data_IF_964110158520
#
_entry.id   IF_964110158520
#
_cell.length_a   1.000
_cell.length_b   1.000
_cell.length_c   1.000
_cell.angle_alpha   90.00
_cell.angle_beta   90.00
_cell.angle_gamma   90.00
#
_symmetry.space_group_name_H-M   'P 1'
#
loop_
_entity.id
_entity.type
_entity.pdbx_description
1 polymer ?
#
# COMPACT_ATOMS: atom_id res chain seq x y z
N UNK A 1 13.55 11.09 -2.22
CA UNK A 1 12.61 10.19 -2.97
C UNK A 1 11.63 9.19 -2.66
N UNK A 2 10.16 8.93 -2.51
CA UNK A 2 9.61 8.19 -1.60
C UNK A 2 9.50 7.04 -2.74
N UNK A 3 10.24 6.02 -1.50
CA UNK A 3 10.08 4.63 -2.32
C UNK A 3 8.98 3.83 -2.96
N UNK A 4 9.03 3.04 -3.91
CA UNK A 4 7.92 2.71 -4.09
C UNK A 4 7.39 1.28 -4.07
N UNK A 5 7.15 0.92 -3.39
CA UNK A 5 6.57 -0.50 -2.57
C UNK A 5 5.56 -1.01 -3.26
N UNK A 6 5.54 -2.07 -4.20
CA UNK A 6 4.34 -2.64 -4.68
C UNK A 6 4.03 -3.94 -3.78
N UNK A 7 2.52 -3.86 -3.51
CA UNK A 7 1.86 -5.01 -2.80
C UNK A 7 0.97 -5.47 -3.66
N UNK A 8 1.71 -7.02 -3.74
CA UNK A 8 1.21 -7.97 -4.76
C UNK A 8 0.78 -8.96 -3.65
N UNK A 9 -0.39 -9.68 -4.86
CA UNK A 9 -1.39 -10.81 -4.43
C UNK A 9 -0.02 -11.88 -4.28
N UNK A 10 -0.44 -12.54 -3.18
CA UNK A 10 0.70 -13.64 -2.72
C UNK A 10 0.23 -14.73 -3.62
N UNK A 11 -1.04 -15.16 -4.25
CA UNK A 11 -1.31 -16.44 -5.06
C UNK A 11 -0.81 -16.52 -6.82
N UNK A 12 -1.44 -15.24 -7.19
CA UNK A 12 -0.73 -14.88 -8.66
C UNK A 12 0.48 -13.81 -8.70
N UNK A 13 1.22 -13.39 -7.99
CA UNK A 13 1.98 -12.17 -8.25
C UNK A 13 1.88 -10.99 -8.93
N UNK A 14 0.69 -10.94 -9.34
CA UNK A 14 0.33 -9.48 -10.02
C UNK A 14 -0.29 -8.29 -8.76
N UNK A 15 0.48 -6.96 -8.87
CA UNK A 15 0.90 -5.97 -8.29
C UNK A 15 -0.74 -5.95 -8.20
N UNK A 16 -1.24 -5.55 -7.32
CA UNK A 16 -2.72 -5.07 -6.81
C UNK A 16 -2.84 -3.33 -6.43
N UNK A 17 -1.87 -2.95 -6.06
CA UNK A 17 -1.28 -1.44 -5.71
C UNK A 17 -0.15 -1.14 -5.52
N UNK A 18 0.41 -0.47 -5.48
CA UNK A 18 1.71 0.52 -4.64
C UNK A 18 1.65 1.51 -3.75
N UNK A 19 2.77 1.81 -2.64
CA UNK A 19 3.16 2.16 -1.68
C UNK A 19 3.92 3.20 -2.25
N UNK A 20 4.40 4.74 -2.32
CA UNK A 20 2.72 5.66 -1.30
C UNK A 20 1.50 6.05 -1.91
N UNK A 21 1.56 5.53 -3.24
CA UNK A 21 -0.23 6.19 -4.11
C UNK A 21 -0.99 5.88 -2.74
N UNK A 22 -1.17 4.36 -2.88
CA UNK A 22 -2.78 3.95 -1.49
C UNK A 22 -1.67 3.80 -0.33
N UNK A 23 -1.54 4.26 0.61
CA UNK A 23 -0.70 4.23 1.99
C UNK A 23 -0.98 2.71 2.73
N UNK A 24 -0.15 1.66 3.12
CA UNK A 24 -0.33 1.11 4.07
C UNK A 24 -0.46 1.75 5.21
N UNK A 25 -1.42 1.25 6.01
CA UNK A 25 -2.04 1.47 7.02
C UNK A 25 -1.68 0.63 8.79
N UNK A 26 -1.22 1.08 9.32
CA UNK A 26 -1.29 0.14 11.24
C UNK A 26 -3.10 0.06 11.42
N UNK A 27 -3.58 -0.82 12.42
CA UNK A 27 -4.83 -0.50 12.79
C UNK A 27 -5.22 0.84 13.62
N UNK A 28 -4.15 1.66 13.70
CA UNK A 28 -4.88 2.88 14.50
C UNK A 28 -4.59 4.25 13.30
N UNK A 29 -4.46 3.54 11.61
CA UNK A 29 -4.65 4.63 10.94
C UNK A 29 -2.95 5.24 10.50
N UNK A 30 -2.21 4.69 11.07
CA UNK A 30 -0.85 5.28 10.84
C UNK A 30 -0.46 4.72 9.51
N UNK A 31 0.51 5.24 8.93
CA UNK A 31 1.07 5.21 7.52
C UNK A 31 2.05 3.99 8.16
N UNK A 32 2.57 2.62 7.68
CA UNK A 32 3.72 1.71 7.71
C UNK A 32 5.07 1.98 7.23
N UNK A 33 5.92 2.63 7.45
CA UNK A 33 6.74 2.69 7.05
C UNK A 33 7.92 1.83 7.40
N UNK A 34 9.02 1.22 6.25
CA UNK A 34 10.25 0.75 6.76
C UNK A 34 10.91 0.79 7.78
N UNK A 35 10.91 1.79 8.55
CA UNK A 35 11.14 2.68 9.84
C UNK A 35 10.47 1.81 11.25
N UNK A 36 9.12 1.63 11.16
CA UNK A 36 8.60 1.70 12.12
C UNK A 36 8.77 0.55 13.04
N UNK A 37 9.88 0.27 13.50
CA UNK A 37 10.34 -0.74 14.34
C UNK A 37 10.11 -0.50 16.07
N UNK A 38 9.00 0.20 15.97
CA UNK A 38 8.55 0.98 17.59
C UNK A 38 7.13 1.22 18.12
N UNK A 39 6.41 0.38 17.27
CA UNK A 39 4.70 1.27 18.23
C UNK A 39 4.69 0.12 18.85
N UNK A 40 3.97 -0.06 19.90
CA UNK A 40 3.54 -0.75 20.94
C UNK A 40 2.43 -1.77 19.80
N UNK A 41 2.48 -2.86 19.06
CA UNK A 41 1.22 -3.44 19.19
C UNK A 41 -0.18 -3.21 19.70
N UNK A 42 -1.23 -2.93 19.49
CA UNK A 42 -2.32 -2.52 20.14
C UNK A 42 -2.61 -3.45 21.26
N UNK A 43 -1.87 -4.33 21.26
CA UNK A 43 -1.94 -5.24 22.59
C UNK A 43 -0.94 -5.42 22.86
N UNK A 44 0.34 -5.98 24.04
CA UNK A 44 1.76 -6.51 23.94
C UNK A 44 1.62 -7.70 23.36
N UNK A 45 2.38 -7.49 22.42
CA UNK A 45 2.89 -9.26 21.89
C UNK A 45 1.67 -9.91 20.91
N UNK A 46 0.70 -8.77 20.32
CA UNK A 46 -0.29 -9.42 19.34
C UNK A 46 0.46 -9.43 17.90
N UNK A 47 0.93 -9.91 16.78
CA UNK A 47 1.21 -10.05 15.53
C UNK A 47 -0.33 -9.36 14.94
N UNK A 48 -0.45 -8.05 14.13
CA UNK A 48 -1.80 -8.12 13.31
C UNK A 48 -1.71 -8.86 11.94
N UNK A 49 -2.64 -9.67 11.94
CA UNK A 49 -2.79 -10.31 10.56
C UNK A 49 -3.05 -9.47 9.22
N UNK A 50 -3.75 -8.25 9.25
CA UNK A 50 -4.04 -7.48 8.39
C UNK A 50 -2.97 -5.98 8.33
N UNK A 51 -3.36 -5.86 7.00
CA UNK A 51 -2.76 -4.29 6.67
C UNK A 51 -3.74 -3.82 6.23
N UNK A 52 -4.22 -2.34 7.20
CA UNK A 52 -5.26 -1.57 6.60
C UNK A 52 -4.86 -0.10 5.34
N UNK A 53 -6.10 -0.07 4.66
CA UNK A 53 -5.93 1.22 4.17
C UNK A 53 -6.93 2.25 4.34
N UNK A 54 -6.10 3.65 3.79
CA UNK A 54 -7.14 4.70 4.01
C UNK A 54 -8.49 4.54 3.09
N UNK A 55 -9.38 5.10 3.67
CA UNK A 55 -11.15 4.76 2.73
C UNK A 55 -10.75 5.75 1.56
N UNK A 56 -10.45 6.87 1.61
CA UNK A 56 -10.00 8.07 0.42
C UNK A 56 -8.70 7.21 -0.07
N UNK A 57 -7.52 6.97 0.05
CA UNK A 57 -6.53 6.29 -0.78
C UNK A 57 -6.46 5.03 -0.94
N UNK A 58 -7.52 4.66 -1.65
CA UNK A 58 -7.84 3.18 -1.95
C UNK A 58 -7.39 3.15 -3.80
N UNK A 59 -6.94 2.08 -4.01
CA UNK A 59 -6.84 1.81 -5.42
C UNK A 59 -8.55 1.73 -6.03
N UNK A 60 -8.40 2.35 -7.31
CA UNK A 60 -9.42 2.26 -7.87
C UNK A 60 -10.19 0.92 -7.85
N UNK A 61 -9.72 -0.16 -8.22
CA UNK A 61 -10.52 -1.28 -8.36
C UNK A 61 -10.87 -1.95 -6.82
N UNK A 62 -10.63 -1.34 -5.79
CA UNK A 62 -11.27 -1.27 -4.65
C UNK A 62 -12.46 -0.74 -4.80
N UNK A 63 -12.28 0.81 -5.15
CA UNK A 63 -13.24 2.00 -4.53
C UNK A 63 -14.75 1.24 -5.62
N UNK A 64 -14.54 0.34 -6.69
CA UNK A 64 -15.54 0.26 -7.87
C UNK A 64 -16.00 -1.20 -7.05
N UNK A 65 -15.55 -1.81 -6.33
CA UNK A 65 -16.64 -2.74 -5.05
C UNK A 65 -16.96 -1.96 -4.48
N UNK A 66 -16.61 -1.21 -3.67
CA UNK A 66 -17.16 -0.64 -2.42
C UNK A 66 -18.37 0.45 -2.90
N UNK A 67 -18.10 0.49 -3.93
CA UNK A 67 -19.41 1.45 -4.59
C UNK A 67 -20.42 0.38 -5.15
N UNK A 68 -20.07 -0.81 -5.48
CA UNK A 68 -20.78 -1.68 -6.17
C UNK A 68 -21.64 -2.56 -4.79
N UNK A 69 -20.87 -2.26 -3.98
CA UNK A 69 -21.56 -2.70 -2.39
C UNK A 69 -22.44 -1.93 -1.66
N UNK A 70 -22.34 -1.02 -2.29
CA UNK A 70 -23.13 0.41 -1.83
C UNK A 70 -22.54 0.72 -0.65
N UNK A 71 -21.47 0.91 -0.20
CA UNK A 71 -20.76 1.21 1.26
C UNK A 71 -20.95 0.47 2.12
N UNK A 72 -20.92 -0.96 1.97
CA UNK A 72 -21.75 -2.00 3.52
C UNK A 72 -20.16 -2.68 3.83
N UNK A 73 -20.48 -4.14 3.49
CA UNK A 73 -19.31 -4.70 4.39
C UNK A 73 -19.67 -6.01 3.13
N UNK A 74 -18.26 -6.31 2.63
CA UNK A 74 -17.79 -7.61 1.60
C UNK A 74 -16.51 -7.77 1.54
N UNK A 75 -16.22 -8.56 0.75
CA UNK A 75 -15.19 -9.19 0.32
C UNK A 75 -13.95 -8.57 -0.45
N UNK A 76 -12.35 -8.87 -0.46
CA UNK A 76 -11.83 -8.38 -1.38
C UNK A 76 -11.41 -9.10 -1.93
N UNK A 77 -11.51 -9.11 -3.52
CA UNK A 77 -11.34 -10.23 -4.49
C UNK A 77 -9.55 -9.50 -5.27
N UNK A 78 -8.89 -10.86 -5.07
CA UNK A 78 -7.70 -10.29 -6.63
C UNK A 78 -8.47 -10.26 -8.03
N UNK A 79 -8.30 -9.44 -8.69
CA UNK A 79 -9.04 -9.06 -10.00
C UNK A 79 -8.24 -9.58 -11.09
N UNK A 80 -6.90 -10.39 -10.95
CA UNK A 80 -6.80 -11.56 -11.76
C UNK A 80 -6.83 -12.89 -11.68
N UNK A 81 -6.75 -13.48 -10.32
CA UNK A 81 -6.74 -14.72 -9.90
C UNK A 81 -8.27 -15.11 -8.70
N UNK A 82 -9.02 -13.90 -8.22
CA UNK A 82 -10.05 -14.27 -7.31
C UNK A 82 -9.65 -14.70 -6.30
N UNK A 83 -8.89 -15.05 -5.86
CA UNK A 83 -8.56 -15.29 -4.80
C UNK A 83 -8.95 -13.83 -3.75
N UNK A 84 -9.15 -14.54 -2.24
CA UNK A 84 -9.65 -13.37 -1.35
C UNK A 84 -8.40 -12.74 -1.10
N UNK A 85 -8.25 -11.55 -0.93
CA UNK A 85 -7.14 -10.85 -0.02
C UNK A 85 -7.18 -9.83 0.23
N UNK A 86 -8.54 -9.64 1.38
CA UNK A 86 -8.96 -8.68 2.13
C UNK A 86 -10.48 -8.66 2.15
N UNK A 87 -11.20 -7.75 2.92
CA UNK A 87 -12.63 -7.09 3.53
C UNK A 87 -12.56 -5.63 3.42
N UNK A 88 -13.75 -5.35 3.42
CA UNK A 88 -14.00 -3.81 3.81
C UNK A 88 -15.29 -3.90 5.03
N UNK A 89 -15.19 -3.28 5.71
CA UNK A 89 -16.63 -2.89 6.46
C UNK A 89 -16.81 -1.68 6.76
N UNK A 90 -17.82 -0.76 6.54
CA UNK A 90 -18.23 0.64 6.60
C UNK A 90 -19.75 0.55 7.82
N UNK A 91 -20.05 -0.72 8.07
CA UNK A 91 -21.03 -0.79 8.84
C UNK A 91 -21.02 -1.28 10.31
N UNK A 92 -20.13 -2.39 10.75
CA UNK A 92 -20.02 -2.62 11.76
C UNK A 92 -18.84 -1.53 12.84
N UNK A 93 -18.09 -0.61 12.43
CA UNK A 93 -17.61 0.27 12.92
C UNK A 93 -16.33 -0.13 14.46
N UNK A 94 -15.44 -0.88 14.15
CA UNK A 94 -14.50 -1.39 15.23
C UNK A 94 -13.60 -0.35 15.59
N UNK A 95 -13.58 -0.51 16.79
CA UNK A 95 -11.78 -0.24 17.57
C UNK A 95 -10.91 -1.26 17.96
N UNK A 96 -10.06 -0.26 18.07
CA UNK A 96 -8.78 -1.21 18.15
C UNK A 96 -8.89 -1.89 19.37
N UNK A 97 -7.79 -2.79 19.62
CA UNK A 97 -7.39 -3.18 20.88
C UNK A 97 -6.90 -2.62 22.24
N UNK A 98 -6.97 -1.21 21.44
CA UNK A 98 -6.61 -0.46 22.57
C UNK A 98 -7.68 0.40 22.99
N UNK A 99 -9.21 0.59 22.04
CA UNK A 99 -10.44 1.22 22.51
C UNK A 99 -9.84 2.96 22.28
N UNK A 100 -8.32 3.27 21.75
CA UNK A 100 -8.21 4.45 21.49
C UNK A 100 -8.62 5.22 19.82
N UNK A 101 -8.38 4.05 18.70
CA UNK A 101 -8.99 4.51 17.64
C UNK A 101 -9.85 3.19 17.35
N UNK A 102 -10.20 4.26 16.03
CA UNK A 102 -11.36 3.41 15.25
C UNK A 102 -10.58 2.74 14.29
N UNK A 103 -10.90 1.54 13.83
CA UNK A 103 -10.07 0.73 12.74
C UNK A 103 -10.48 1.12 11.48
N UNK A 104 -9.05 1.51 10.47
CA UNK A 104 -9.77 1.67 9.34
C UNK A 104 -10.80 0.60 8.32
N UNK A 105 -11.84 0.89 7.86
CA UNK A 105 -12.65 -0.05 7.33
C UNK A 105 -12.41 -0.86 6.28
N UNK A 106 -11.00 -0.61 5.73
CA UNK A 106 -10.47 -1.74 4.03
C UNK A 106 -9.48 -2.49 4.73
N UNK A 107 -9.27 -3.24 4.38
CA UNK A 107 -7.94 -4.12 5.07
C UNK A 107 -7.67 -5.71 4.38
N UNK A 108 -6.49 -5.24 4.36
CA UNK A 108 -5.94 -6.89 3.54
C UNK A 108 -5.03 -8.06 4.65
N UNK A 109 -5.62 -9.21 4.19
CA UNK A 109 -4.78 -10.37 5.06
C UNK A 109 -3.30 -10.52 4.70
N UNK A 110 -2.34 -10.11 5.94
CA UNK A 110 -0.90 -10.27 5.28
C UNK A 110 -0.51 -11.58 4.46
N UNK A 111 -1.38 -12.36 5.04
CA UNK A 111 -0.48 -13.99 4.71
C UNK A 111 -1.10 -14.31 3.10
N UNK A 112 -2.34 -12.90 2.41
CA UNK A 112 -2.23 -12.93 1.32
C UNK A 112 -1.72 -12.12 0.17
N UNK A 113 -1.39 -11.02 0.21
CA UNK A 113 -0.56 -10.27 -0.16
C UNK A 113 1.07 -10.22 0.60
N UNK A 114 1.68 -10.06 -0.35
CA UNK A 114 3.17 -9.98 -0.31
C UNK A 114 4.02 -8.38 -0.58
N UNK A 115 4.36 -7.99 0.58
CA UNK A 115 4.79 -6.65 0.67
C UNK A 115 6.55 -6.80 0.47
N UNK A 116 6.71 -5.71 -0.33
CA UNK A 116 8.62 -6.02 -0.47
C UNK A 116 9.07 -4.35 -0.21
N UNK A 117 9.14 -3.88 1.18
CA UNK A 117 10.01 -3.31 1.77
C UNK A 117 11.41 -2.96 1.59
N UNK A 118 11.72 -2.47 0.55
CA UNK A 118 13.24 -3.18 0.06
C UNK A 118 14.26 -2.53 1.02
N UNK A 119 14.64 -3.43 1.67
CA UNK A 119 15.50 -3.48 2.89
C UNK A 119 17.32 -2.86 2.40
N UNK A 120 17.29 -1.68 2.23
CA UNK A 120 18.36 -0.85 1.90
C UNK A 120 18.59 -0.57 0.71
N UNK A 121 18.81 1.07 0.64
CA UNK A 121 19.40 2.17 -0.95
C UNK A 121 20.34 2.62 0.11
N UNK A 122 21.53 1.60 -0.19
CA UNK A 122 22.84 2.51 0.00
C UNK A 122 23.48 2.46 -1.28
N UNK A 123 23.31 3.99 -2.09
CA UNK A 123 23.64 4.41 -3.22
C UNK A 123 24.36 3.70 -4.24
N UNK A 124 24.16 3.56 -5.67
CA UNK A 124 24.90 3.92 -6.65
C UNK A 124 24.46 4.43 -7.82
N UNK A 125 24.96 5.89 -7.78
CA UNK A 125 24.50 6.49 -9.08
C UNK A 125 25.58 5.92 -9.78
N UNK A 126 25.02 5.27 -10.49
CA UNK A 126 25.66 4.67 -12.26
C UNK A 126 25.76 6.47 -12.91
N UNK A 127 26.28 7.33 -12.50
CA UNK A 127 26.72 8.07 -13.67
C UNK A 127 26.58 7.98 -15.38
N UNK A 128 25.91 7.79 -16.00
CA UNK A 128 26.70 7.67 -17.23
C UNK A 128 25.83 9.61 -18.13
N UNK A 129 26.92 10.36 -18.00
CA UNK A 129 26.71 11.54 -18.95
C UNK A 129 27.67 11.02 -20.03
N UNK A 130 26.85 10.81 -21.31
CA UNK A 130 27.54 10.85 -22.67
C UNK A 130 26.34 11.38 -23.23
N UNK A 131 26.34 12.99 -23.61
CA UNK A 131 26.46 13.10 -25.23
C UNK A 131 26.96 14.68 -25.15
N UNK A 132 28.37 14.94 -24.88
CA UNK A 132 29.37 16.18 -25.46
C UNK A 132 28.45 15.90 -27.17
N UNK A 133 27.89 17.23 -27.60
CA UNK A 133 28.15 18.02 -28.90
C UNK A 133 28.29 19.69 -28.79
N UNK A 134 28.10 20.32 -28.17
CA UNK A 134 27.76 21.61 -28.59
C UNK A 134 28.64 22.26 -30.51
N UNK A 135 28.27 21.85 -31.33
CA UNK A 135 28.13 22.67 -32.40
C UNK A 135 26.60 22.99 -33.22
N UNK A 136 26.01 24.45 -33.10
CA UNK A 136 25.85 25.21 -34.13
C UNK A 136 26.04 26.14 -34.18
N UNK A 137 27.44 26.49 -35.25
CA UNK A 137 28.01 27.76 -35.89
C UNK A 137 26.70 27.52 -37.19
N UNK A 138 27.18 28.48 -37.53
CA UNK A 138 25.93 29.40 -38.56
C UNK A 138 24.82 30.20 -38.95
N UNK A 139 25.11 31.05 -39.22
CA UNK A 139 24.22 32.42 -40.33
C UNK A 139 22.80 32.08 -40.12
N UNK A 140 21.84 32.84 -40.37
CA UNK A 140 21.33 33.69 -41.24
C UNK A 140 20.55 34.76 -40.55
N UNK A 141 20.51 36.18 -40.25
CA UNK A 141 19.50 36.96 -41.14
C UNK A 141 20.09 38.85 -40.76
#
# INVERSE_FOLDING_TARGET
>A
MAVNVPVNCKKCRKILFSHPDHPLLSIHGSIVNSESKNKKPCLEGQQQPLWYLDSENVPSWITSVIEEAGWTKGKLHCPVCHCRVGTFDFVSGGHCPCQLCVIPPVHLIKSKVDVFFHRGELQFEANVQVEDTLNLSKASS
#
